data_IF_305327874771
#
_entry.id   IF_305327874771
#
_cell.length_a   1.000
_cell.length_b   1.000
_cell.length_c   1.000
_cell.angle_alpha   90.00
_cell.angle_beta   90.00
_cell.angle_gamma   90.00
#
_symmetry.space_group_name_H-M   'P 1'
#
loop_
_entity.id
_entity.type
_entity.pdbx_description
1 polymer ?
2 non-polymer ?
3 non-polymer ?
4 non-polymer ?
5 non-polymer ?
6 water ?
#
# COMPACT_ATOMS: atom_id res chain seq x y z
C UNK A 1 33.00 21.27 2.93
N UNK A 2 32.31 20.76 3.94
CA UNK A 2 31.05 20.03 3.72
C UNK A 2 29.88 20.59 4.52
N UNK A 3 28.66 20.29 4.07
CA UNK A 3 27.46 20.79 4.72
C UNK A 3 26.39 19.70 4.71
N UNK A 4 25.51 19.76 5.70
CA UNK A 4 24.35 18.88 5.73
C UNK A 4 23.33 19.39 4.74
N UNK A 5 23.05 18.59 3.72
CA UNK A 5 22.10 18.94 2.69
C UNK A 5 20.68 18.49 3.03
N UNK A 6 20.56 17.35 3.70
CA UNK A 6 19.25 16.83 4.13
C UNK A 6 19.50 15.92 5.31
N UNK A 7 18.53 15.89 6.21
CA UNK A 7 18.67 15.02 7.38
C UNK A 7 17.30 14.69 7.91
N UNK A 8 17.11 13.43 8.30
CA UNK A 8 15.90 13.06 8.99
C UNK A 8 16.21 11.87 9.90
N UNK A 9 15.47 11.74 10.99
CA UNK A 9 15.81 10.69 11.95
C UNK A 9 14.52 10.40 12.74
N UNK A 10 14.44 9.21 13.34
CA UNK A 10 13.29 8.87 14.15
C UNK A 10 13.29 7.41 14.49
N UNK A 11 12.09 6.83 14.62
CA UNK A 11 11.96 5.44 15.10
C UNK A 11 11.22 4.66 14.04
N UNK A 12 11.72 3.46 13.73
CA UNK A 12 11.10 2.61 12.72
C UNK A 12 10.62 1.34 13.43
N UNK A 13 9.70 0.63 12.78
CA UNK A 13 9.30 -0.71 13.25
C UNK A 13 8.67 -0.70 14.64
N UNK A 14 7.89 0.32 14.93
CA UNK A 14 7.18 0.39 16.20
C UNK A 14 5.85 -0.37 16.03
N UNK A 15 5.76 -1.54 16.64
CA UNK A 15 4.54 -2.35 16.53
C UNK A 15 3.53 -1.87 17.58
N UNK A 16 2.28 -1.66 17.16
CA UNK A 16 1.24 -1.16 18.06
C UNK A 16 -0.02 -1.98 17.87
N UNK A 17 -0.65 -2.37 18.98
CA UNK A 17 -1.95 -3.02 18.93
C UNK A 17 -2.88 -2.17 19.79
N UNK A 18 -4.12 -2.03 19.35
CA UNK A 18 -5.13 -1.35 20.18
C UNK A 18 -6.41 -2.13 20.10
N UNK A 19 -7.10 -2.24 21.24
CA UNK A 19 -8.39 -2.89 21.30
C UNK A 19 -9.47 -1.86 21.68
N UNK A 20 -10.62 -1.98 21.04
CA UNK A 20 -11.81 -1.21 21.41
C UNK A 20 -12.83 -2.21 21.95
N UNK A 21 -13.38 -1.91 23.14
CA UNK A 21 -14.35 -2.78 23.81
C UNK A 21 -15.67 -2.03 23.92
N UNK A 22 -16.69 -2.54 23.24
CA UNK A 22 -18.05 -2.05 23.42
C UNK A 22 -18.64 -2.70 24.68
N UNK A 23 -18.84 -1.89 25.72
CA UNK A 23 -19.44 -2.38 26.96
C UNK A 23 -20.89 -2.87 26.78
N UNK A 24 -21.64 -2.16 25.93
CA UNK A 24 -23.04 -2.51 25.64
C UNK A 24 -23.20 -3.92 25.03
N UNK A 25 -22.49 -4.16 23.93
CA UNK A 25 -22.68 -5.37 23.14
C UNK A 25 -21.67 -6.46 23.47
N UNK A 26 -20.60 -6.10 24.18
CA UNK A 26 -19.51 -7.03 24.48
C UNK A 26 -18.55 -7.27 23.31
N UNK A 27 -18.81 -6.62 22.18
CA UNK A 27 -18.03 -6.84 20.97
C UNK A 27 -16.69 -6.11 21.10
N UNK A 28 -15.61 -6.79 20.74
CA UNK A 28 -14.26 -6.18 20.79
C UNK A 28 -13.73 -6.09 19.37
N UNK A 29 -12.94 -5.04 19.07
CA UNK A 29 -12.40 -4.85 17.72
C UNK A 29 -10.92 -4.53 17.90
N UNK A 30 -10.06 -5.19 17.14
CA UNK A 30 -8.61 -4.97 17.34
C UNK A 30 -8.02 -4.31 16.10
N UNK A 31 -6.96 -3.55 16.32
CA UNK A 31 -6.19 -2.91 15.24
C UNK A 31 -4.73 -3.19 15.52
N UNK A 32 -3.98 -3.58 14.50
CA UNK A 32 -2.53 -3.75 14.75
C UNK A 32 -1.81 -3.10 13.59
N UNK A 33 -0.73 -2.37 13.88
CA UNK A 33 -0.04 -1.56 12.84
C UNK A 33 1.44 -1.63 13.13
N UNK A 34 2.24 -1.26 12.13
CA UNK A 34 3.64 -1.02 12.36
C UNK A 34 3.89 0.42 11.91
N UNK A 35 4.53 1.22 12.75
CA UNK A 35 4.61 2.66 12.52
C UNK A 35 6.07 3.10 12.43
N UNK A 36 6.34 4.04 11.52
CA UNK A 36 7.65 4.67 11.44
C UNK A 36 7.43 6.18 11.46
N UNK A 37 8.18 6.91 12.28
CA UNK A 37 8.08 8.39 12.30
C UNK A 37 9.48 8.93 12.14
N UNK A 38 9.66 9.76 11.12
CA UNK A 38 10.94 10.44 10.93
C UNK A 38 10.69 11.95 10.93
N UNK A 39 11.55 12.68 11.65
CA UNK A 39 11.44 14.12 11.78
C UNK A 39 12.53 14.85 11.00
N UNK A 40 12.21 16.08 10.59
CA UNK A 40 13.20 17.01 10.01
C UNK A 40 13.04 18.35 10.69
N UNK A 41 14.11 19.14 10.70
CA UNK A 41 13.99 20.52 11.22
C UNK A 41 15.37 21.08 11.42
N UNK A 42 15.50 21.95 12.41
CA UNK A 42 16.77 22.61 12.65
C UNK A 42 17.60 21.73 13.57
N UNK A 43 18.13 20.65 13.00
CA UNK A 43 18.82 19.62 13.77
C UNK A 43 20.24 19.37 13.26
N UNK A 44 20.67 20.18 12.29
CA UNK A 44 22.01 19.99 11.69
C UNK A 44 23.12 19.94 12.73
N UNK A 45 23.02 20.73 13.80
CA UNK A 45 24.12 20.76 14.81
C UNK A 45 24.33 19.46 15.55
N UNK A 46 23.32 18.59 15.61
CA UNK A 46 23.53 17.27 16.20
C UNK A 46 24.52 16.46 15.36
N UNK A 47 24.50 16.68 14.04
CA UNK A 47 25.45 15.99 13.17
C UNK A 47 26.84 16.67 13.17
N UNK A 48 26.83 17.99 13.11
CA UNK A 48 28.09 18.72 12.86
C UNK A 48 28.85 19.13 14.12
N UNK A 49 28.16 19.30 15.26
CA UNK A 49 28.79 19.84 16.46
C UNK A 49 28.59 18.96 17.69
N UNK A 50 28.04 17.76 17.47
CA UNK A 50 27.67 16.89 18.58
C UNK A 50 26.75 17.59 19.59
N UNK A 51 25.83 18.39 19.08
CA UNK A 51 24.89 19.12 19.91
C UNK A 51 23.59 18.33 20.04
N UNK A 52 23.48 17.52 21.09
CA UNK A 52 22.27 16.69 21.27
C UNK A 52 21.06 17.45 21.78
N UNK A 53 21.24 18.74 22.12
CA UNK A 53 20.14 19.51 22.71
C UNK A 53 18.97 19.66 21.77
N UNK A 54 19.24 19.52 20.45
CA UNK A 54 18.20 19.63 19.42
C UNK A 54 17.49 18.30 19.12
N UNK A 55 17.96 17.21 19.74
CA UNK A 55 17.40 15.90 19.44
C UNK A 55 16.25 15.52 20.39
N UNK A 56 15.08 15.30 19.80
CA UNK A 56 13.98 14.62 20.49
C UNK A 56 14.40 13.15 20.35
N UNK A 57 14.69 12.47 21.47
CA UNK A 57 15.24 11.12 21.39
C UNK A 57 14.27 10.20 20.65
N UNK A 58 14.81 9.25 19.90
CA UNK A 58 13.94 8.36 19.13
C UNK A 58 13.11 7.51 20.11
N UNK A 59 13.66 7.22 21.30
CA UNK A 59 12.90 6.53 22.35
C UNK A 59 11.66 7.35 22.75
N UNK A 60 11.81 8.69 22.84
CA UNK A 60 10.66 9.57 23.09
C UNK A 60 9.62 9.57 21.98
N UNK A 61 10.10 9.47 20.73
CA UNK A 61 9.20 9.35 19.61
C UNK A 61 8.38 8.07 19.79
N UNK A 62 9.04 6.98 20.14
CA UNK A 62 8.33 5.71 20.41
C UNK A 62 7.26 5.90 21.50
N UNK A 63 7.61 6.53 22.62
CA UNK A 63 6.64 6.80 23.69
C UNK A 63 5.45 7.57 23.16
N UNK A 64 5.72 8.60 22.33
CA UNK A 64 4.69 9.46 21.77
C UNK A 64 3.70 8.68 20.89
N UNK A 65 4.22 7.72 20.13
CA UNK A 65 3.34 6.92 19.34
C UNK A 65 2.31 6.17 20.23
N UNK A 66 2.79 5.55 21.31
CA UNK A 66 1.89 4.80 22.21
C UNK A 66 0.88 5.74 22.89
N UNK A 67 1.37 6.87 23.38
CA UNK A 67 0.51 7.87 24.06
C UNK A 67 -0.56 8.38 23.08
N UNK A 68 -0.16 8.72 21.86
CA UNK A 68 -1.10 9.20 20.86
C UNK A 68 -2.18 8.15 20.51
N UNK A 69 -1.75 6.89 20.36
CA UNK A 69 -2.69 5.79 20.13
C UNK A 69 -3.66 5.62 21.31
N UNK A 70 -3.19 5.91 22.52
CA UNK A 70 -4.06 5.76 23.72
C UNK A 70 -5.18 6.82 23.72
N UNK A 71 -4.84 8.01 23.25
CA UNK A 71 -5.73 9.16 23.36
C UNK A 71 -6.55 9.52 22.14
N UNK A 72 -6.36 8.80 21.04
CA UNK A 72 -7.00 9.11 19.77
C UNK A 72 -7.46 7.85 19.05
N UNK A 73 -8.37 7.99 18.07
CA UNK A 73 -8.72 6.80 17.29
C UNK A 73 -7.51 6.45 16.43
N UNK A 74 -7.34 5.16 16.13
CA UNK A 74 -6.22 4.75 15.28
C UNK A 74 -6.71 4.44 13.87
N UNK A 75 -8.01 4.64 13.65
CA UNK A 75 -8.63 4.39 12.36
C UNK A 75 -9.48 5.62 11.96
N UNK A 76 -9.53 5.96 10.67
CA UNK A 76 -8.72 5.38 9.56
C UNK A 76 -7.25 5.80 9.77
N UNK A 77 -6.29 5.03 9.22
CA UNK A 77 -4.87 5.33 9.45
C UNK A 77 -4.45 6.70 8.92
N UNK A 78 -5.14 7.19 7.89
CA UNK A 78 -4.91 8.55 7.36
C UNK A 78 -5.11 9.62 8.45
N UNK A 79 -6.12 9.43 9.27
CA UNK A 79 -6.38 10.37 10.36
C UNK A 79 -5.33 10.20 11.46
N UNK A 80 -5.11 8.97 11.89
CA UNK A 80 -4.11 8.74 12.93
C UNK A 80 -2.72 9.30 12.57
N UNK A 81 -2.28 9.04 11.34
CA UNK A 81 -0.99 9.52 10.86
C UNK A 81 -0.93 11.03 10.87
N UNK A 82 -2.04 11.66 10.47
CA UNK A 82 -2.08 13.13 10.48
C UNK A 82 -2.04 13.71 11.90
N UNK A 83 -2.74 13.10 12.85
CA UNK A 83 -2.66 13.53 14.25
C UNK A 83 -1.23 13.39 14.80
N UNK A 84 -0.63 12.22 14.55
CA UNK A 84 0.71 11.93 15.00
C UNK A 84 1.73 12.92 14.41
N UNK A 85 1.65 13.19 13.12
CA UNK A 85 2.59 14.09 12.46
C UNK A 85 2.44 15.53 12.92
N UNK A 86 1.19 15.96 13.04
CA UNK A 86 0.89 17.32 13.51
C UNK A 86 1.45 17.54 14.92
N UNK A 87 1.29 16.54 15.79
CA UNK A 87 1.82 16.62 17.14
C UNK A 87 3.27 17.11 17.15
N UNK A 88 4.13 16.48 16.36
CA UNK A 88 5.55 16.83 16.42
C UNK A 88 5.87 18.24 15.96
N UNK A 89 5.19 18.71 14.93
CA UNK A 89 5.51 20.04 14.40
C UNK A 89 4.94 21.12 15.32
N UNK A 90 3.86 20.82 16.02
CA UNK A 90 3.28 21.80 16.95
C UNK A 90 3.98 21.81 18.29
N UNK A 91 4.43 20.63 18.75
CA UNK A 91 5.03 20.54 20.07
C UNK A 91 6.43 21.13 20.10
N UNK A 92 7.20 20.95 19.03
CA UNK A 92 8.61 21.32 19.02
C UNK A 92 8.86 22.42 18.02
N UNK A 93 9.30 23.56 18.54
CA UNK A 93 9.50 24.73 17.70
C UNK A 93 10.44 24.48 16.52
N UNK A 94 11.49 23.69 16.76
CA UNK A 94 12.56 23.53 15.76
C UNK A 94 12.33 22.36 14.81
N UNK A 95 11.30 21.58 15.05
CA UNK A 95 10.92 20.51 14.14
C UNK A 95 9.92 21.04 13.15
N UNK A 96 10.22 20.95 11.86
CA UNK A 96 9.36 21.53 10.83
C UNK A 96 8.70 20.54 9.86
N UNK A 97 9.05 19.25 9.93
CA UNK A 97 8.35 18.25 9.10
C UNK A 97 8.35 16.93 9.84
N UNK A 98 7.25 16.19 9.71
CA UNK A 98 7.16 14.83 10.26
C UNK A 98 6.69 13.94 9.15
N UNK A 99 7.30 12.76 9.04
CA UNK A 99 7.01 11.81 8.00
C UNK A 99 6.58 10.55 8.70
N UNK A 100 5.32 10.17 8.50
CA UNK A 100 4.74 9.05 9.24
C UNK A 100 4.34 7.97 8.24
N UNK A 101 4.86 6.76 8.41
CA UNK A 101 4.45 5.63 7.58
C UNK A 101 3.77 4.62 8.49
N UNK A 102 2.62 4.13 8.05
CA UNK A 102 1.87 3.15 8.87
C UNK A 102 1.53 2.00 7.96
N UNK A 103 1.77 0.78 8.45
CA UNK A 103 1.35 -0.45 7.79
C UNK A 103 0.29 -1.07 8.69
N UNK A 104 -0.88 -1.31 8.12
CA UNK A 104 -1.99 -1.93 8.89
C UNK A 104 -2.07 -3.41 8.52
N UNK A 105 -2.06 -4.23 9.56
CA UNK A 105 -2.09 -5.70 9.43
C UNK A 105 -3.53 -6.16 9.56
N UNK A 106 -3.92 -7.19 8.80
CA UNK A 106 -5.31 -7.66 8.88
C UNK A 106 -5.57 -8.52 10.09
N UNK A 107 -6.59 -8.13 10.87
CA UNK A 107 -7.18 -9.04 11.86
C UNK A 107 -8.68 -9.04 11.56
N UNK A 108 -9.12 -10.10 10.91
CA UNK A 108 -10.51 -10.18 10.40
C UNK A 108 -11.35 -10.99 11.41
N UNK A 109 -12.54 -10.48 11.75
CA UNK A 109 -13.34 -11.17 12.73
C UNK A 109 -13.70 -12.58 12.22
N UNK A 110 -13.57 -13.58 13.09
CA UNK A 110 -13.90 -14.95 12.75
C UNK A 110 -15.42 -15.14 12.70
N UNK A 111 -15.88 -15.96 11.75
CA UNK A 111 -17.26 -16.47 11.78
C UNK A 111 -17.24 -17.88 12.33
N UNK A 112 -17.94 -18.10 13.43
CA UNK A 112 -18.07 -19.42 14.01
C UNK A 112 -19.55 -19.81 13.91
N UNK A 113 -19.82 -20.92 13.24
CA UNK A 113 -21.20 -21.41 13.04
C UNK A 113 -22.08 -20.35 12.35
N UNK A 114 -21.50 -19.67 11.36
CA UNK A 114 -22.20 -18.65 10.60
C UNK A 114 -22.48 -17.34 11.31
N UNK A 115 -21.93 -17.15 12.51
CA UNK A 115 -22.08 -15.85 13.17
C UNK A 115 -20.72 -15.24 13.57
N UNK A 116 -20.60 -13.90 13.45
CA UNK A 116 -19.42 -13.12 13.84
C UNK A 116 -19.07 -13.27 15.31
N UNK A 117 -17.84 -13.69 15.59
CA UNK A 117 -17.43 -13.86 16.97
C UNK A 117 -17.06 -12.53 17.63
N UNK A 118 -17.47 -12.31 18.89
CA UNK A 118 -17.21 -11.03 19.55
C UNK A 118 -15.73 -10.65 19.78
N UNK A 119 -14.83 -11.63 19.84
CA UNK A 119 -13.47 -11.31 20.25
C UNK A 119 -12.38 -12.25 19.68
N UNK A 120 -12.65 -12.88 18.55
CA UNK A 120 -11.65 -13.80 17.93
C UNK A 120 -11.45 -13.41 16.48
N UNK A 121 -10.17 -13.46 16.05
CA UNK A 121 -9.76 -12.86 14.80
C UNK A 121 -8.77 -13.77 14.08
N UNK A 122 -8.75 -13.63 12.76
CA UNK A 122 -7.87 -14.42 11.92
C UNK A 122 -7.10 -13.49 11.02
N UNK A 123 -5.84 -13.82 10.75
CA UNK A 123 -5.08 -13.06 9.76
C UNK A 123 -5.37 -13.70 8.40
N UNK A 124 -6.33 -13.16 7.66
CA UNK A 124 -6.62 -13.64 6.31
C UNK A 124 -5.72 -12.90 5.27
N UNK A 125 -4.51 -13.37 5.10
CA UNK A 125 -3.58 -12.87 4.10
C UNK A 125 -2.72 -11.77 4.63
N UNK A 126 -1.59 -11.66 3.94
CA UNK A 126 -0.57 -10.72 4.22
C UNK A 126 -0.80 -9.43 3.47
N UNK A 127 -1.97 -9.28 2.83
CA UNK A 127 -2.29 -7.97 2.21
C UNK A 127 -2.26 -6.88 3.28
N UNK A 128 -1.71 -5.70 2.95
CA UNK A 128 -1.62 -4.58 3.90
C UNK A 128 -2.39 -3.40 3.36
N UNK A 129 -2.82 -2.54 4.28
CA UNK A 129 -3.30 -1.21 3.92
C UNK A 129 -2.29 -0.26 4.57
N UNK A 130 -1.76 0.69 3.78
CA UNK A 130 -0.67 1.55 4.22
C UNK A 130 -1.04 3.00 4.05
N UNK A 131 -0.37 3.84 4.83
CA UNK A 131 -0.39 5.29 4.57
C UNK A 131 0.98 5.86 4.72
N UNK A 132 1.27 6.88 3.91
CA UNK A 132 2.41 7.74 4.12
C UNK A 132 1.87 9.15 4.32
N UNK A 133 2.17 9.76 5.46
CA UNK A 133 1.68 11.12 5.75
C UNK A 133 2.87 12.02 5.96
N UNK A 134 2.98 13.09 5.18
CA UNK A 134 4.04 14.06 5.35
C UNK A 134 3.38 15.35 5.82
N UNK A 135 3.74 15.76 7.03
CA UNK A 135 3.20 16.97 7.64
C UNK A 135 4.33 17.99 7.61
N UNK A 136 4.15 19.07 6.84
CA UNK A 136 5.23 20.03 6.66
C UNK A 136 4.73 21.41 7.13
N UNK A 137 5.43 21.99 8.11
CA UNK A 137 4.98 23.25 8.71
C UNK A 137 4.81 24.32 7.66
N UNK A 138 3.63 24.94 7.65
CA UNK A 138 3.29 25.94 6.65
C UNK A 138 2.89 25.42 5.27
N UNK A 139 2.99 24.12 5.05
CA UNK A 139 2.63 23.55 3.73
C UNK A 139 1.55 22.47 3.81
N UNK A 140 0.97 22.26 4.99
CA UNK A 140 -0.18 21.35 5.10
C UNK A 140 0.22 19.91 5.29
N UNK A 141 -0.63 19.02 4.80
CA UNK A 141 -0.54 17.56 5.03
C UNK A 141 -0.74 16.86 3.70
N UNK A 142 0.28 16.10 3.29
CA UNK A 142 0.20 15.31 2.08
C UNK A 142 0.07 13.84 2.45
N UNK A 143 -0.96 13.19 1.90
CA UNK A 143 -1.26 11.82 2.26
C UNK A 143 -1.26 10.92 1.02
N UNK A 144 -0.48 9.84 1.07
CA UNK A 144 -0.55 8.81 0.05
C UNK A 144 -1.07 7.55 0.72
N UNK A 145 -2.14 6.99 0.19
CA UNK A 145 -2.76 5.80 0.77
C UNK A 145 -2.43 4.63 -0.18
N UNK A 146 -2.29 3.41 0.35
CA UNK A 146 -2.01 2.31 -0.58
C UNK A 146 -2.53 0.97 -0.11
N UNK A 147 -2.64 0.03 -1.04
CA UNK A 147 -2.78 -1.35 -0.64
C UNK A 147 -1.60 -2.10 -1.27
N UNK A 148 -1.12 -3.13 -0.60
CA UNK A 148 0.01 -3.88 -1.13
C UNK A 148 -0.12 -5.32 -0.71
N UNK A 149 0.57 -6.21 -1.41
CA UNK A 149 0.57 -7.62 -1.05
C UNK A 149 -0.73 -8.34 -1.39
N UNK A 150 -1.46 -7.81 -2.36
CA UNK A 150 -2.69 -8.47 -2.84
C UNK A 150 -2.30 -9.34 -4.04
N UNK A 151 -2.27 -10.64 -3.84
CA UNK A 151 -1.71 -11.56 -4.83
C UNK A 151 -2.84 -12.30 -5.55
N UNK A 152 -2.85 -12.18 -6.87
CA UNK A 152 -3.97 -12.71 -7.67
C UNK A 152 -3.42 -13.50 -8.86
N UNK A 153 -4.27 -14.33 -9.44
CA UNK A 153 -3.89 -15.08 -10.63
C UNK A 153 -5.17 -15.32 -11.43
N UNK A 154 -5.06 -15.16 -12.73
CA UNK A 154 -6.11 -15.67 -13.63
C UNK A 154 -5.51 -16.68 -14.60
N UNK A 155 -6.24 -17.76 -14.87
CA UNK A 155 -5.66 -18.87 -15.63
C UNK A 155 -5.84 -18.77 -17.15
N UNK A 156 -6.62 -17.79 -17.59
CA UNK A 156 -6.88 -17.55 -19.01
C UNK A 156 -7.33 -16.09 -19.18
N UNK A 157 -7.67 -15.69 -20.41
CA UNK A 157 -8.09 -14.30 -20.68
C UNK A 157 -7.00 -13.26 -20.40
N UNK A 158 -5.78 -13.64 -20.78
CA UNK A 158 -4.65 -12.74 -20.84
C UNK A 158 -3.93 -13.09 -22.13
N UNK A 159 -3.49 -12.07 -22.86
CA UNK A 159 -2.83 -12.20 -24.13
C UNK A 159 -1.61 -11.30 -24.13
N UNK A 160 -0.67 -11.60 -25.00
CA UNK A 160 0.43 -10.70 -25.22
C UNK A 160 1.03 -10.95 -26.59
N UNK A 161 0.63 -10.11 -27.54
CA UNK A 161 1.14 -10.23 -28.90
C UNK A 161 1.28 -8.85 -29.49
N UNK A 162 1.94 -8.76 -30.65
CA UNK A 162 2.15 -7.48 -31.31
C UNK A 162 3.23 -6.59 -30.73
N UNK A 163 4.13 -7.14 -29.90
CA UNK A 163 5.24 -6.36 -29.38
C UNK A 163 6.41 -6.27 -30.37
N UNK A 164 7.34 -5.37 -30.12
CA UNK A 164 8.51 -5.18 -30.98
C UNK A 164 9.35 -6.46 -31.08
N UNK A 165 9.70 -6.84 -32.31
CA UNK A 165 10.55 -8.02 -32.52
C UNK A 165 11.80 -7.60 -33.23
N UNK A 166 12.95 -7.88 -32.64
CA UNK A 166 14.21 -7.63 -33.30
C UNK A 166 15.20 -8.75 -32.99
N UNK A 167 16.48 -8.51 -33.19
CA UNK A 167 17.47 -9.57 -33.02
C UNK A 167 17.70 -9.96 -31.55
N UNK A 168 17.09 -9.23 -30.62
CA UNK A 168 17.15 -9.58 -29.18
C UNK A 168 15.94 -10.38 -28.68
N UNK A 169 14.98 -10.63 -29.58
CA UNK A 169 13.69 -11.19 -29.20
C UNK A 169 13.59 -12.69 -29.45
N UNK A 170 13.19 -13.43 -28.43
CA UNK A 170 12.90 -14.87 -28.56
C UNK A 170 11.49 -15.18 -28.13
N UNK A 171 10.83 -14.25 -27.44
CA UNK A 171 9.51 -14.49 -26.87
C UNK A 171 8.45 -14.72 -27.96
N UNK A 172 7.69 -15.80 -27.84
CA UNK A 172 6.61 -16.06 -28.82
C UNK A 172 5.35 -15.26 -28.46
N UNK A 173 4.65 -14.75 -29.47
CA UNK A 173 3.36 -14.14 -29.23
C UNK A 173 2.39 -15.15 -28.69
N UNK A 174 1.46 -14.70 -27.85
CA UNK A 174 0.46 -15.59 -27.28
C UNK A 174 -0.91 -14.95 -27.16
N UNK A 175 -1.93 -15.77 -27.35
CA UNK A 175 -3.30 -15.34 -27.24
C UNK A 175 -3.97 -15.96 -26.03
N UNK A 176 -3.22 -16.71 -25.21
CA UNK A 176 -3.82 -17.30 -24.02
C UNK A 176 -2.68 -17.64 -23.05
N UNK A 177 -2.60 -16.90 -21.94
CA UNK A 177 -1.55 -17.18 -20.96
C UNK A 177 -2.07 -16.98 -19.55
N UNK A 178 -1.30 -17.42 -18.56
CA UNK A 178 -1.61 -17.15 -17.16
C UNK A 178 -1.12 -15.75 -16.82
N UNK A 179 -1.87 -15.00 -16.02
CA UNK A 179 -1.39 -13.70 -15.54
C UNK A 179 -1.51 -13.70 -14.02
N UNK A 180 -0.39 -13.42 -13.35
CA UNK A 180 -0.40 -13.39 -11.90
C UNK A 180 0.47 -12.25 -11.43
N UNK A 181 0.06 -11.57 -10.38
CA UNK A 181 0.80 -10.41 -9.89
C UNK A 181 0.56 -10.19 -8.41
N UNK A 182 1.41 -9.35 -7.80
CA UNK A 182 1.17 -8.86 -6.45
C UNK A 182 0.86 -7.39 -6.58
N UNK A 183 -0.32 -6.97 -6.19
CA UNK A 183 -0.72 -5.61 -6.51
C UNK A 183 -0.19 -4.63 -5.47
N UNK A 184 0.45 -3.58 -5.95
CA UNK A 184 0.81 -2.46 -5.12
C UNK A 184 0.14 -1.25 -5.79
N UNK A 185 -0.84 -0.65 -5.11
CA UNK A 185 -1.55 0.51 -5.69
C UNK A 185 -1.55 1.65 -4.68
N UNK A 186 -1.23 2.86 -5.14
CA UNK A 186 -1.14 4.03 -4.27
C UNK A 186 -2.00 5.13 -4.85
N UNK A 187 -2.84 5.75 -4.02
CA UNK A 187 -3.59 6.94 -4.45
C UNK A 187 -3.14 8.12 -3.61
N UNK A 188 -2.85 9.23 -4.27
CA UNK A 188 -2.35 10.42 -3.60
C UNK A 188 -3.49 11.44 -3.50
N UNK A 189 -3.74 11.89 -2.28
CA UNK A 189 -4.83 12.85 -2.00
C UNK A 189 -4.40 14.26 -2.35
N UNK A 190 -5.36 15.10 -2.71
CA UNK A 190 -5.02 16.51 -2.79
C UNK A 190 -4.47 16.96 -1.43
N UNK A 191 -3.59 17.95 -1.46
CA UNK A 191 -3.00 18.52 -0.25
C UNK A 191 -4.12 19.02 0.66
N UNK A 192 -3.99 18.74 1.95
CA UNK A 192 -4.93 19.22 2.95
C UNK A 192 -4.28 20.35 3.75
N UNK A 193 -5.08 21.33 4.18
CA UNK A 193 -4.49 22.51 4.82
C UNK A 193 -4.01 22.22 6.23
N UNK A 194 -4.58 21.19 6.86
CA UNK A 194 -4.21 20.85 8.22
C UNK A 194 -5.20 19.85 8.75
N UNK A 195 -5.15 19.62 10.06
CA UNK A 195 -5.91 18.56 10.67
C UNK A 195 -7.43 18.76 10.56
N UNK A 196 -7.90 20.00 10.62
CA UNK A 196 -9.34 20.22 10.53
C UNK A 196 -9.87 19.72 9.18
N UNK A 197 -9.15 20.00 8.11
CA UNK A 197 -9.58 19.56 6.79
C UNK A 197 -9.52 18.03 6.68
N UNK A 198 -8.45 17.42 7.20
CA UNK A 198 -8.37 15.95 7.19
C UNK A 198 -9.58 15.38 7.93
N UNK A 199 -9.88 15.92 9.11
CA UNK A 199 -11.07 15.45 9.85
C UNK A 199 -12.37 15.54 9.05
N UNK A 200 -12.50 16.59 8.25
CA UNK A 200 -13.73 16.85 7.49
C UNK A 200 -13.94 15.77 6.41
N UNK A 201 -12.87 15.10 5.99
CA UNK A 201 -12.97 14.09 4.94
C UNK A 201 -12.89 12.65 5.43
N UNK A 202 -12.92 12.46 6.75
CA UNK A 202 -12.68 11.16 7.36
C UNK A 202 -13.44 10.00 6.72
N UNK A 203 -14.75 10.18 6.40
CA UNK A 203 -15.48 9.04 5.82
C UNK A 203 -14.96 8.60 4.45
N UNK A 204 -14.29 9.51 3.73
CA UNK A 204 -13.81 9.19 2.38
C UNK A 204 -12.64 8.20 2.40
N UNK A 205 -11.92 8.11 3.51
CA UNK A 205 -10.68 7.32 3.49
C UNK A 205 -10.95 5.83 3.37
N UNK A 206 -11.82 5.29 4.25
CA UNK A 206 -12.17 3.88 4.18
C UNK A 206 -12.92 3.56 2.89
N UNK A 207 -13.81 4.47 2.47
CA UNK A 207 -14.58 4.25 1.26
C UNK A 207 -13.72 4.15 0.02
N UNK A 208 -12.68 4.97 -0.04
CA UNK A 208 -11.80 5.03 -1.21
C UNK A 208 -10.89 3.80 -1.25
N UNK A 209 -10.39 3.42 -0.07
CA UNK A 209 -9.66 2.13 0.04
C UNK A 209 -10.51 0.97 -0.49
N UNK A 210 -11.75 0.88 -0.02
CA UNK A 210 -12.65 -0.18 -0.47
C UNK A 210 -12.88 -0.11 -1.97
N UNK A 211 -13.05 1.10 -2.52
CA UNK A 211 -13.26 1.28 -3.96
C UNK A 211 -12.02 0.86 -4.77
N UNK A 212 -10.86 1.29 -4.32
CA UNK A 212 -9.62 0.91 -4.98
C UNK A 212 -9.44 -0.61 -5.04
N UNK A 213 -9.74 -1.30 -3.93
CA UNK A 213 -9.64 -2.74 -3.86
C UNK A 213 -10.62 -3.39 -4.82
N UNK A 214 -11.87 -2.95 -4.76
CA UNK A 214 -12.94 -3.52 -5.59
C UNK A 214 -12.66 -3.34 -7.09
N UNK A 215 -12.26 -2.13 -7.49
CA UNK A 215 -11.94 -1.83 -8.87
C UNK A 215 -10.76 -2.68 -9.36
N UNK A 216 -9.76 -2.82 -8.51
CA UNK A 216 -8.59 -3.66 -8.86
C UNK A 216 -9.02 -5.09 -9.14
N UNK A 217 -9.81 -5.67 -8.25
CA UNK A 217 -10.17 -7.07 -8.34
C UNK A 217 -11.10 -7.31 -9.54
N UNK A 218 -12.14 -6.48 -9.68
CA UNK A 218 -13.09 -6.62 -10.78
C UNK A 218 -12.44 -6.46 -12.14
N UNK A 219 -11.59 -5.44 -12.28
CA UNK A 219 -10.95 -5.16 -13.55
C UNK A 219 -10.00 -6.30 -13.94
N UNK A 220 -9.26 -6.78 -12.95
CA UNK A 220 -8.34 -7.87 -13.20
C UNK A 220 -9.13 -9.11 -13.70
N UNK A 221 -10.20 -9.44 -12.98
CA UNK A 221 -10.98 -10.61 -13.30
C UNK A 221 -11.70 -10.49 -14.64
N UNK A 222 -12.20 -9.30 -14.97
CA UNK A 222 -13.04 -9.15 -16.18
C UNK A 222 -12.33 -8.70 -17.47
N UNK A 223 -11.17 -8.07 -17.36
CA UNK A 223 -10.50 -7.56 -18.53
C UNK A 223 -9.92 -8.70 -19.36
N UNK A 224 -10.21 -8.72 -20.67
CA UNK A 224 -9.48 -9.64 -21.52
C UNK A 224 -8.20 -8.93 -21.89
N UNK A 225 -7.18 -9.22 -21.10
CA UNK A 225 -6.05 -8.35 -20.98
C UNK A 225 -5.11 -8.40 -22.19
N UNK A 226 -4.82 -7.24 -22.74
CA UNK A 226 -3.92 -7.13 -23.87
C UNK A 226 -2.47 -7.06 -23.41
N UNK A 227 -2.29 -6.71 -22.14
CA UNK A 227 -0.95 -6.57 -21.52
C UNK A 227 -1.19 -6.16 -20.09
N UNK A 228 -0.13 -6.24 -19.26
CA UNK A 228 -0.27 -5.71 -17.89
C UNK A 228 -0.50 -4.19 -17.97
N UNK A 229 0.24 -3.54 -18.85
CA UNK A 229 0.14 -2.08 -19.07
C UNK A 229 -1.32 -1.65 -19.31
N UNK A 230 -1.99 -2.33 -20.25
CA UNK A 230 -3.35 -1.93 -20.63
C UNK A 230 -4.34 -2.15 -19.50
N UNK A 231 -4.21 -3.27 -18.80
CA UNK A 231 -5.13 -3.60 -17.73
C UNK A 231 -4.96 -2.64 -16.55
N UNK A 232 -3.70 -2.31 -16.21
CA UNK A 232 -3.51 -1.47 -15.04
C UNK A 232 -4.00 -0.05 -15.30
N UNK A 233 -3.89 0.39 -16.54
CA UNK A 233 -4.37 1.72 -16.89
C UNK A 233 -5.88 1.81 -16.67
N UNK A 234 -6.61 0.77 -17.06
CA UNK A 234 -8.06 0.70 -16.84
C UNK A 234 -8.43 0.80 -15.36
N UNK A 235 -7.64 0.15 -14.50
CA UNK A 235 -7.88 0.24 -13.05
C UNK A 235 -7.73 1.67 -12.55
N UNK A 236 -6.62 2.32 -12.91
CA UNK A 236 -6.29 3.64 -12.44
C UNK A 236 -7.35 4.64 -12.93
N UNK A 237 -7.76 4.51 -14.18
CA UNK A 237 -8.77 5.39 -14.77
C UNK A 237 -10.05 5.37 -13.93
N UNK A 238 -10.49 4.18 -13.55
CA UNK A 238 -11.74 4.05 -12.81
C UNK A 238 -11.66 4.63 -11.39
N UNK A 239 -10.53 4.42 -10.72
CA UNK A 239 -10.36 5.00 -9.38
C UNK A 239 -10.42 6.52 -9.41
N UNK A 240 -9.73 7.13 -10.37
CA UNK A 240 -9.75 8.60 -10.51
C UNK A 240 -11.16 9.13 -10.78
N UNK A 241 -11.95 8.34 -11.50
CA UNK A 241 -13.30 8.74 -11.86
C UNK A 241 -14.22 8.71 -10.64
N UNK A 242 -13.93 7.84 -9.68
CA UNK A 242 -14.82 7.63 -8.54
C UNK A 242 -14.52 8.49 -7.31
N UNK A 243 -13.36 9.15 -7.29
CA UNK A 243 -13.00 9.95 -6.13
C UNK A 243 -12.26 11.22 -6.56
N UNK A 244 -12.97 12.35 -6.53
CA UNK A 244 -12.41 13.58 -7.05
C UNK A 244 -11.29 14.18 -6.23
N UNK A 245 -11.18 13.75 -4.97
CA UNK A 245 -10.15 14.29 -4.09
C UNK A 245 -8.77 13.60 -4.26
N UNK A 246 -8.72 12.57 -5.10
CA UNK A 246 -7.45 11.92 -5.50
C UNK A 246 -6.85 12.66 -6.68
N UNK A 247 -5.55 12.94 -6.61
CA UNK A 247 -4.88 13.58 -7.73
C UNK A 247 -4.21 12.60 -8.68
N UNK A 248 -3.58 11.56 -8.13
CA UNK A 248 -2.91 10.58 -8.96
C UNK A 248 -3.10 9.19 -8.36
N UNK A 249 -2.98 8.19 -9.23
CA UNK A 249 -3.00 6.79 -8.83
C UNK A 249 -1.75 6.15 -9.43
N UNK A 250 -1.00 5.40 -8.62
CA UNK A 250 0.20 4.74 -9.13
C UNK A 250 0.03 3.24 -8.93
N UNK A 251 0.33 2.44 -9.95
CA UNK A 251 0.33 0.97 -9.78
C UNK A 251 1.73 0.49 -10.05
N UNK A 252 2.18 -0.50 -9.28
CA UNK A 252 3.47 -1.13 -9.54
C UNK A 252 3.17 -2.63 -9.48
N UNK A 253 3.35 -3.33 -10.61
CA UNK A 253 2.89 -4.73 -10.75
C UNK A 253 4.00 -5.63 -11.31
N UNK A 254 4.44 -6.61 -10.52
CA UNK A 254 5.29 -7.64 -11.10
C UNK A 254 4.48 -8.58 -12.02
N UNK A 255 5.12 -9.08 -13.08
CA UNK A 255 4.49 -10.09 -13.89
C UNK A 255 5.16 -11.40 -13.48
N UNK A 256 4.47 -12.22 -12.69
CA UNK A 256 5.06 -13.43 -12.11
C UNK A 256 4.83 -14.56 -13.09
N UNK A 257 5.89 -15.00 -13.76
CA UNK A 257 5.70 -15.86 -14.93
C UNK A 257 5.42 -17.31 -14.58
N UNK A 258 4.55 -17.94 -15.35
CA UNK A 258 4.33 -19.38 -15.26
C UNK A 258 4.66 -19.95 -16.65
N UNK A 259 5.68 -20.80 -16.75
CA UNK A 259 6.15 -21.28 -18.05
C UNK A 259 5.50 -22.61 -18.42
N UNK A 260 5.15 -22.77 -19.71
CA UNK A 260 4.78 -24.11 -20.19
C UNK A 260 5.94 -25.09 -20.03
N UNK A 261 5.62 -26.37 -19.87
CA UNK A 261 6.66 -27.40 -19.81
C UNK A 261 6.44 -28.37 -20.97
N UNK A 262 7.39 -28.41 -21.90
CA UNK A 262 7.28 -29.33 -23.04
C UNK A 262 7.63 -30.73 -22.53
N UNK A 263 6.68 -31.64 -22.65
CA UNK A 263 6.86 -33.02 -22.17
C UNK A 263 6.89 -34.00 -23.34
N UNK A 264 6.99 -33.46 -24.56
CA UNK A 264 6.85 -34.29 -25.77
C UNK A 264 8.02 -35.27 -25.90
N UNK A 265 9.16 -34.95 -25.30
CA UNK A 265 10.30 -35.87 -25.28
C UNK A 265 9.96 -37.17 -24.58
N UNK A 266 8.90 -37.17 -23.76
CA UNK A 266 8.52 -38.34 -23.00
C UNK A 266 7.25 -38.98 -23.56
N UNK A 267 7.42 -40.00 -24.41
CA UNK A 267 6.25 -40.74 -24.98
C UNK A 267 5.27 -39.84 -25.73
N UNK A 268 5.79 -38.78 -26.37
CA UNK A 268 4.98 -37.81 -27.11
C UNK A 268 3.91 -37.09 -26.29
N UNK A 269 4.15 -36.92 -24.99
CA UNK A 269 3.12 -36.36 -24.12
C UNK A 269 2.87 -34.91 -24.51
N UNK A 270 1.59 -34.53 -24.60
CA UNK A 270 1.24 -33.21 -25.10
C UNK A 270 0.85 -32.27 -23.95
N UNK A 271 1.68 -31.26 -23.72
CA UNK A 271 1.49 -30.34 -22.60
C UNK A 271 1.77 -28.87 -22.95
N UNK A 272 1.70 -28.52 -24.23
CA UNK A 272 1.92 -27.13 -24.65
C UNK A 272 0.68 -26.58 -25.41
N UNK A 273 0.61 -25.26 -25.55
CA UNK A 273 -0.51 -24.62 -26.23
C UNK A 273 -1.87 -25.04 -25.69
N UNK A 274 -2.75 -25.50 -26.57
CA UNK A 274 -4.10 -25.88 -26.13
C UNK A 274 -4.08 -27.06 -25.17
N UNK A 275 -2.99 -27.80 -25.16
CA UNK A 275 -2.86 -29.00 -24.33
C UNK A 275 -2.16 -28.73 -22.98
N UNK A 276 -1.77 -27.48 -22.73
CA UNK A 276 -1.01 -27.15 -21.51
C UNK A 276 -1.86 -27.30 -20.25
N UNK A 277 -1.40 -28.15 -19.32
CA UNK A 277 -2.10 -28.35 -18.07
C UNK A 277 -1.15 -28.14 -16.90
N UNK A 278 0.08 -28.59 -17.05
CA UNK A 278 1.06 -28.46 -15.97
C UNK A 278 2.09 -27.40 -16.35
N UNK A 279 2.33 -26.45 -15.43
CA UNK A 279 3.24 -25.33 -15.69
C UNK A 279 4.24 -25.24 -14.56
N UNK A 280 5.34 -24.55 -14.82
CA UNK A 280 6.41 -24.32 -13.83
C UNK A 280 6.37 -22.83 -13.45
N UNK A 281 5.90 -22.51 -12.24
CA UNK A 281 5.99 -21.13 -11.76
C UNK A 281 7.46 -20.75 -11.63
N UNK A 282 7.80 -19.54 -12.08
CA UNK A 282 9.18 -19.06 -12.04
C UNK A 282 9.34 -18.09 -10.89
N UNK A 283 10.29 -18.35 -9.99
CA UNK A 283 10.51 -17.44 -8.88
C UNK A 283 11.18 -16.13 -9.32
N UNK A 284 12.03 -16.23 -10.33
CA UNK A 284 12.71 -15.08 -10.90
C UNK A 284 13.23 -15.46 -12.28
N UNK A 285 13.53 -14.47 -13.14
CA UNK A 285 13.26 -13.04 -13.00
C UNK A 285 11.77 -12.76 -13.15
N UNK A 286 11.37 -11.50 -13.01
CA UNK A 286 9.96 -11.15 -13.21
C UNK A 286 9.88 -9.82 -13.92
N UNK A 287 8.86 -9.67 -14.75
CA UNK A 287 8.57 -8.34 -15.30
C UNK A 287 8.19 -7.41 -14.16
N UNK A 288 8.42 -6.12 -14.36
CA UNK A 288 7.99 -5.11 -13.40
C UNK A 288 7.45 -3.95 -14.21
N UNK A 289 6.18 -3.63 -13.99
CA UNK A 289 5.48 -2.65 -14.82
C UNK A 289 4.90 -1.59 -13.92
N UNK A 290 5.16 -0.32 -14.23
CA UNK A 290 4.69 0.76 -13.35
C UNK A 290 3.98 1.82 -14.16
N UNK A 291 3.03 2.51 -13.52
CA UNK A 291 2.50 3.69 -14.18
C UNK A 291 1.86 4.61 -13.16
N UNK A 292 1.92 5.91 -13.44
CA UNK A 292 1.27 6.91 -12.62
C UNK A 292 0.29 7.62 -13.53
N UNK A 293 -0.98 7.67 -13.10
CA UNK A 293 -2.05 8.23 -13.94
C UNK A 293 -2.59 9.41 -13.16
N UNK A 294 -2.72 10.55 -13.84
CA UNK A 294 -3.28 11.73 -13.21
C UNK A 294 -4.41 12.27 -14.08
N UNK A 295 -4.85 13.48 -13.77
CA UNK A 295 -5.98 14.07 -14.48
C UNK A 295 -5.52 14.92 -15.65
N UNK A 296 -6.25 14.85 -16.77
CA UNK A 296 -5.96 15.63 -18.00
C UNK A 296 -5.39 17.04 -17.72
X LIG B 1 3.88 -6.71 -20.61
X LIG B 1 3.25 -7.91 -20.49
X LIG B 1 2.06 -7.88 -20.14
X LIG B 1 3.86 -9.10 -20.75
X LIG B 1 5.14 -9.12 -21.19
X LIG B 1 5.87 -7.87 -21.35
X LIG B 1 5.15 -6.62 -21.03
X LIG B 1 5.74 -5.53 -21.15
X LIG B 1 7.10 -8.15 -21.80
X LIG B 1 7.18 -9.53 -21.89
X LIG B 1 5.98 -10.11 -21.53
X LIG C 1 7.53 23.20 14.69
X LIG D 1 6.72 -8.89 -18.08
X LIG E 1 -3.08 -5.86 -14.52
X LIG E 1 -2.61 -6.96 -14.30
X LIG E 1 -2.05 -7.80 -13.70
#
# INVERSE_FOLDING_TARGET
XSAVKAARYGKDNVRVYKVHKDEKTGVQTVYEMTVCVLLEGEIETSYTKADNSVIVATDSIKNTIYITAKQNPVTPPELFGSILGTHFIEKYNHIHAAHVNIVCHRWTRMDIDGKPHPHSFIRDSEEKRNVQVDVVEGKGIDIKSSLSGLTVLKSTNSQFWGFLRDEYTTLKETWDRILSTDVDATWQWKNFSGLQEVRSHVPKFDATWATAREVTLKTFAEDNSASVQATMYKMAEQILARQQLIETVEYSLPNKHYFEIDLSWHKGLQNTGKNAEVFAPQSDPNGLIKCTVGRSSLKSKL
AZA N1 C2 O2 N3 C4 C5 C6 O6 N7 N8 N9
NA NA
CL CL
N2O O3 N2 N1
#
